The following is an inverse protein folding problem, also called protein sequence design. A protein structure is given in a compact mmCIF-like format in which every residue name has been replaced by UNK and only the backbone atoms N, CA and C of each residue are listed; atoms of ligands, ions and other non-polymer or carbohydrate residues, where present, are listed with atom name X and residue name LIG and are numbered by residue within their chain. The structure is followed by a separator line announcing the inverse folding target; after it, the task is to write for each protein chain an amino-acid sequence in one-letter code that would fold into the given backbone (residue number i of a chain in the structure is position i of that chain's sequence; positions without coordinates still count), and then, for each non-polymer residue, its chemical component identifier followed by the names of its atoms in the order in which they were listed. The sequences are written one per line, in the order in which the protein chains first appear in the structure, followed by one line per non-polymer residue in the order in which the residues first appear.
data_IF_128392726473
#
_entry.id   IF_128392726473
#
_cell.length_a   1.000
_cell.length_b   1.000
_cell.length_c   1.000
_cell.angle_alpha   90.00
_cell.angle_beta   90.00
_cell.angle_gamma   90.00
#
_symmetry.space_group_name_H-M   'P 1'
#
loop_
_entity.id
_entity.type
_entity.pdbx_description
1 polymer ?
#
# COMPACT_ATOMS: atom_id res chain seq x y z
N UNK A 1 -17.74 8.71 -1.56
CA UNK A 1 -17.87 7.01 -2.00
C UNK A 1 -17.59 5.75 -1.09
N UNK A 2 -18.55 5.62 0.15
CA UNK A 2 -18.28 4.24 0.78
C UNK A 2 -17.41 2.99 -0.46
N UNK A 3 -16.49 3.09 0.17
CA UNK A 3 -15.49 1.93 -0.98
C UNK A 3 -16.18 0.30 -1.02
N UNK A 4 -16.88 0.61 -2.08
CA UNK A 4 -17.83 -0.95 -2.40
C UNK A 4 -16.84 -2.29 -2.21
N UNK A 5 -15.31 -2.24 -1.84
CA UNK A 5 -14.76 -3.76 -1.74
C UNK A 5 -14.45 -3.72 -0.86
N UNK A 6 -15.19 -3.98 0.26
CA UNK A 6 -14.75 -4.08 1.81
C UNK A 6 -15.10 -5.74 2.00
N UNK A 7 -14.18 -6.58 3.06
CA UNK A 7 -14.94 -7.86 3.19
C UNK A 7 -16.44 -7.37 4.42
N UNK A 8 -16.91 -8.53 4.18
CA UNK A 8 -16.78 -10.14 3.81
C UNK A 8 -17.26 -10.37 2.00
N UNK A 9 -17.80 -8.94 1.09
CA UNK A 9 -18.22 -8.94 0.06
C UNK A 9 -16.77 -9.37 -0.88
N UNK A 10 -17.30 -10.42 -2.05
CA UNK A 10 -16.32 -10.45 -2.65
C UNK A 10 -16.34 -9.56 -3.78
N UNK A 11 -15.01 -9.05 -4.09
CA UNK A 11 -14.31 -8.09 -4.73
C UNK A 11 -13.50 -7.90 -5.23
N UNK A 12 -12.62 -7.63 -6.79
CA UNK A 12 -11.47 -7.26 -6.96
C UNK A 12 -11.62 -6.07 -7.47
N UNK A 13 -10.35 -5.63 -7.41
CA UNK A 13 -10.37 -3.91 -7.52
C UNK A 13 -8.93 -3.75 -7.66
N UNK A 14 -8.67 -2.61 -9.01
CA UNK A 14 -7.41 -2.09 -9.26
C UNK A 14 -7.21 -0.75 -8.83
N UNK A 15 -6.22 -0.93 -8.11
CA UNK A 15 -5.76 0.80 -7.70
C UNK A 15 -4.57 1.57 -9.32
N UNK A 16 -5.32 2.59 -9.21
CA UNK A 16 -4.32 3.50 -10.45
C UNK A 16 -3.10 3.47 -9.79
N UNK A 17 -1.62 3.33 -10.62
CA UNK A 17 -0.61 2.98 -10.68
C UNK A 17 0.25 4.36 -10.45
N UNK A 18 -0.21 5.76 -10.78
CA UNK A 18 0.26 6.68 -10.18
C UNK A 18 -0.18 7.12 -9.02
N UNK A 19 -1.26 6.48 -8.27
CA UNK A 19 -1.66 7.38 -7.27
C UNK A 19 -2.37 5.90 -6.03
N UNK A 20 -1.04 5.11 -6.44
CA UNK A 20 -1.38 4.27 -5.40
C UNK A 20 0.05 3.43 -4.84
N UNK A 21 0.74 3.12 -3.58
CA UNK A 21 1.64 2.57 -3.20
C UNK A 21 1.18 1.33 -2.53
N UNK A 22 1.92 0.40 -2.44
CA UNK A 22 1.81 -0.93 -1.00
C UNK A 22 3.05 -0.77 -0.47
N UNK A 23 2.31 -0.96 0.67
CA UNK A 23 3.59 -0.78 1.94
C UNK A 23 3.73 -2.47 2.33
N UNK A 24 4.76 -2.76 2.45
CA UNK A 24 4.60 -4.32 3.45
C UNK A 24 6.12 -4.92 4.05
N UNK A 25 6.24 -6.19 4.42
CA UNK A 25 7.07 -6.14 5.36
C UNK A 25 7.41 -5.70 7.13
N UNK A 26 7.71 -6.27 7.84
CA UNK A 26 7.45 -5.68 9.51
C UNK A 26 8.59 -3.83 9.39
N UNK A 27 7.77 -3.35 10.33
CA UNK A 27 8.34 -2.43 11.20
C UNK A 27 9.34 -3.25 11.99
N UNK A 28 10.46 -1.85 12.16
CA UNK A 28 11.04 -2.32 13.28
C UNK A 28 11.65 -0.54 14.08
N UNK A 29 11.99 -0.90 15.38
CA UNK A 29 12.23 0.25 15.79
C UNK A 29 12.35 1.30 15.82
N UNK A 30 11.43 2.32 15.89
CA UNK A 30 12.21 3.85 15.49
C UNK A 30 11.06 4.55 14.36
N UNK A 31 10.86 5.26 13.24
CA UNK A 31 10.00 5.58 12.71
C UNK A 31 10.00 5.15 11.35
N UNK A 32 9.37 5.14 10.26
CA UNK A 32 9.23 5.02 8.90
C UNK A 32 8.71 6.44 8.91
N UNK A 33 8.74 7.10 7.30
CA UNK A 33 7.72 8.12 6.65
C UNK A 33 7.99 7.82 5.52
N UNK A 34 7.10 8.27 4.35
CA UNK A 34 6.89 8.86 3.01
C UNK A 34 6.72 10.27 2.82
N UNK A 35 7.49 10.72 2.29
CA UNK A 35 7.24 12.12 1.83
C UNK A 35 6.74 11.65 0.11
N UNK A 36 5.39 12.62 -0.54
CA UNK A 36 5.12 11.97 -1.60
C UNK A 36 4.42 13.85 -2.12
N UNK A 37 5.35 13.56 -2.97
CA UNK A 37 5.19 14.80 -4.36
C UNK A 37 4.59 14.88 -5.38
N UNK A 38 3.57 15.70 -5.22
CA UNK A 38 2.28 15.75 -6.31
C UNK A 38 2.99 16.14 -7.78
N UNK A 39 2.36 15.18 -8.75
CA UNK A 39 2.87 16.33 -10.26
C UNK A 39 2.06 17.79 -10.25
N UNK A 40 1.12 17.80 -9.97
CA UNK A 40 0.33 19.04 -9.85
C UNK A 40 1.02 19.91 -8.93
N UNK A 41 1.78 20.74 -9.65
CA UNK A 41 2.88 21.51 -8.82
C UNK A 41 1.92 23.10 -7.93
N UNK A 42 0.72 22.97 -8.03
CA UNK A 42 -0.21 23.49 -7.19
C UNK A 42 -0.38 23.06 -5.87
N UNK A 43 -0.05 21.87 -5.50
CA UNK A 43 -0.32 21.03 -4.15
C UNK A 43 0.75 21.19 -3.58
N UNK A 44 0.37 20.86 -2.27
CA UNK A 44 1.99 21.08 -0.95
C UNK A 44 2.76 19.13 -0.97
N UNK A 45 3.85 19.36 -0.68
CA UNK A 45 4.31 18.07 0.01
C UNK A 45 4.04 17.44 1.04
N UNK A 46 3.52 16.41 1.19
CA UNK A 46 2.83 15.79 2.14
C UNK A 46 4.07 14.11 2.56
N UNK A 47 3.86 14.32 3.95
CA UNK A 47 4.37 13.10 4.97
C UNK A 47 3.05 12.07 5.44
N UNK A 48 3.84 10.80 4.98
CA UNK A 48 3.14 9.64 5.80
C UNK A 48 3.84 9.12 6.92
N UNK A 49 3.53 9.53 8.20
CA UNK A 49 4.71 8.90 9.52
C UNK A 49 3.56 7.33 9.46
N UNK A 50 4.73 6.20 10.01
CA UNK A 50 4.25 4.99 10.20
C UNK A 50 5.15 4.47 11.28
N UNK A 51 4.57 4.70 12.65
CA UNK A 51 5.15 4.61 14.20
C UNK A 51 4.31 3.30 14.90
N UNK A 52 5.17 2.96 15.62
CA UNK A 52 4.19 2.04 16.84
C UNK A 52 4.39 2.84 17.97
N UNK A 53 3.15 3.10 18.29
CA UNK A 53 3.01 4.05 19.47
C UNK A 53 3.58 5.52 19.55
N UNK A 54 3.60 6.11 20.78
CA UNK A 54 4.15 7.65 20.31
C UNK A 54 5.10 7.61 20.79
N UNK A 55 6.36 7.36 19.29
CA UNK A 55 6.73 7.72 18.83
C UNK A 55 7.14 9.15 18.39
N UNK A 56 8.28 9.65 18.95
CA UNK A 56 8.83 11.12 18.27
C UNK A 56 8.81 10.85 16.59
N UNK A 57 8.55 11.81 16.16
CA UNK A 57 8.65 11.62 14.77
C UNK A 57 9.74 12.91 14.64
N UNK A 58 10.53 13.01 13.85
CA UNK A 58 11.26 14.33 13.54
C UNK A 58 10.54 15.20 12.39
N UNK A 59 11.28 16.14 12.44
CA UNK A 59 10.49 17.38 11.50
C UNK A 59 10.94 16.56 10.09
N UNK A 60 10.00 16.66 8.76
CA UNK A 60 10.97 16.43 7.30
C UNK A 60 10.63 17.58 6.61
N UNK A 61 12.01 17.99 6.14
CA UNK A 61 12.13 18.95 5.02
C UNK A 61 11.48 19.31 3.93
N UNK A 62 10.49 20.72 4.01
CA UNK A 62 9.63 21.03 2.73
C UNK A 62 8.44 19.66 3.05
N UNK A 63 7.77 19.26 3.87
CA UNK A 63 6.68 18.88 4.27
C UNK A 63 6.01 20.08 4.79
N UNK A 64 5.03 19.88 4.42
CA UNK A 64 3.60 21.34 4.52
C UNK A 64 2.07 20.39 5.50
N UNK A 65 2.28 19.23 4.82
CA UNK A 65 1.15 18.02 5.62
C UNK A 65 1.41 16.88 6.04
N UNK A 66 1.19 16.48 7.32
CA UNK A 66 2.07 15.30 7.66
C UNK A 66 0.42 14.16 8.19
N UNK A 67 0.17 13.43 7.97
CA UNK A 67 -0.99 12.27 9.13
C UNK A 67 0.27 10.90 9.15
N UNK A 68 -0.15 10.80 10.28
CA UNK A 68 0.78 9.40 11.64
C UNK A 68 -0.50 8.13 11.14
N UNK A 69 0.15 7.11 10.62
CA UNK A 69 -0.41 5.43 10.92
C UNK A 69 0.11 5.15 12.16
N UNK A 70 -0.49 4.51 13.08
CA UNK A 70 -0.28 4.03 14.17
C UNK A 70 -0.12 2.39 13.63
N UNK A 71 0.72 1.22 13.85
CA UNK A 71 1.05 0.58 13.38
C UNK A 71 1.23 -0.58 14.85
N UNK A 72 0.67 -0.30 15.93
CA UNK A 72 0.59 -0.73 16.76
C UNK A 72 -0.36 -1.47 17.05
N UNK A 73 -1.51 -1.88 16.68
CA UNK A 73 -2.69 -2.42 16.70
C UNK A 73 -3.63 -2.91 15.06
N UNK A 74 -2.58 -2.91 14.24
CA UNK A 74 -2.99 -2.67 12.99
C UNK A 74 -2.09 -2.91 11.80
N UNK A 75 -0.70 -3.71 12.37
CA UNK A 75 -0.22 -3.90 11.54
C UNK A 75 -0.27 -5.34 10.52
N UNK A 76 -1.10 -5.67 9.25
CA UNK A 76 -1.62 -6.73 8.34
C UNK A 76 -0.13 -5.92 7.38
N UNK A 77 0.75 -7.52 7.43
CA UNK A 77 1.69 -7.57 6.40
C UNK A 77 2.10 -6.71 5.44
N UNK A 78 0.40 -6.35 4.65
CA UNK A 78 0.53 -5.40 3.38
C UNK A 78 0.03 -4.35 3.78
N UNK A 79 -0.11 -3.31 3.54
CA UNK A 79 -1.38 -1.89 3.55
C UNK A 79 -1.32 -1.58 1.89
N UNK A 80 -2.50 -1.11 1.36
CA UNK A 80 -2.35 -0.06 -0.29
C UNK A 80 -2.81 1.44 1.11
N UNK A 81 -1.74 2.52 0.25
CA UNK A 81 -2.37 3.87 0.34
C UNK A 81 -3.03 3.96 -1.35
N UNK A 82 -3.88 5.00 -1.37
CA UNK A 82 -4.23 5.42 -2.47
C UNK A 82 -4.84 6.77 -2.31
N UNK A 83 -4.10 7.54 -3.18
CA UNK A 83 -4.43 9.28 -3.31
C UNK A 83 -5.65 9.81 -4.26
N UNK A 84 -6.07 10.90 -4.20
CA UNK A 84 -7.14 11.50 -5.22
C UNK A 84 -6.58 12.09 -6.08
N UNK A 85 -4.89 12.45 -5.89
CA UNK A 85 -4.20 12.92 -7.08
C UNK A 85 -2.79 12.20 -7.11
N UNK A 86 -2.46 12.50 -8.90
CA UNK A 86 -0.80 11.65 -9.11
C UNK A 86 0.48 12.10 -8.06
N UNK A 87 1.50 11.31 -8.10
CA UNK A 87 2.56 11.25 -7.04
C UNK A 87 3.57 11.24 -8.45
N UNK A 88 4.07 12.60 -7.84
CA UNK A 88 5.27 12.44 -8.93
C UNK A 88 6.77 12.00 -8.33
N UNK A 89 7.20 12.27 -7.39
CA UNK A 89 8.24 11.48 -6.55
C UNK A 89 7.83 10.72 -4.86
N UNK A 90 8.14 10.40 -4.53
CA UNK A 90 8.50 9.96 -3.59
C UNK A 90 10.08 9.50 -2.35
N UNK A 91 9.63 9.93 -1.35
CA UNK A 91 11.11 10.00 -0.62
C UNK A 91 11.19 9.31 0.36
N UNK A 92 11.75 8.49 1.09
CA UNK A 92 11.75 7.53 2.24
C UNK A 92 12.82 8.19 3.12
N UNK A 93 11.95 8.17 4.39
CA UNK A 93 12.87 8.27 5.73
C UNK A 93 13.07 7.25 6.54
N UNK A 94 13.44 6.89 7.81
CA UNK A 94 13.65 6.31 8.79
C UNK A 94 13.74 4.98 8.31
N UNK A 95 13.37 3.89 8.46
CA UNK A 95 13.11 2.44 8.41
C UNK A 95 12.50 1.55 7.50
N UNK A 96 12.13 2.25 6.23
CA UNK A 96 12.00 1.70 4.97
C UNK A 96 12.76 2.06 3.96
N UNK A 97 12.27 1.11 3.00
CA UNK A 97 13.29 1.07 1.97
C UNK A 97 12.54 0.41 0.01
N UNK A 98 12.67 0.80 -0.72
CA UNK A 98 11.99 0.69 -1.72
C UNK A 98 12.47 -1.35 -2.12
N UNK A 99 11.08 -1.69 -2.27
CA UNK A 99 10.69 -2.60 -2.89
C UNK A 99 11.37 -2.82 -4.42
N UNK A 100 12.60 -4.15 -4.34
CA UNK A 100 13.10 -4.02 -5.89
C UNK A 100 13.17 -5.64 -6.23
N UNK A 101 12.16 -6.41 -5.96
CA UNK A 101 11.30 -7.97 -6.65
C UNK A 101 11.62 -8.87 -4.93
N UNK A 102 12.06 -8.74 -4.40
CA UNK A 102 12.31 -9.66 -3.56
C UNK A 102 11.47 -9.06 -2.22
N UNK A 103 10.73 -9.39 -1.43
CA UNK A 103 9.96 -9.44 -0.01
C UNK A 103 11.35 -10.01 0.68
N UNK A 104 11.14 -8.88 2.25
CA UNK A 104 12.24 -9.27 3.21
C UNK A 104 11.25 -8.74 4.28
N UNK A 105 11.06 -9.70 4.68
CA UNK A 105 10.10 -10.00 6.04
C UNK A 105 10.33 -9.16 7.28
N UNK A 106 11.89 -8.81 7.49
CA UNK A 106 12.59 -8.15 8.23
C UNK A 106 12.94 -6.48 8.17
N UNK A 107 12.20 -6.17 7.05
CA UNK A 107 12.22 -4.70 7.32
C UNK A 107 11.20 -4.00 5.97
N UNK A 108 10.81 -3.12 6.48
CA UNK A 108 9.31 -2.74 5.70
C UNK A 108 9.95 -2.01 4.76
N UNK A 109 9.03 -2.33 3.35
CA UNK A 109 9.15 -1.77 1.72
C UNK A 109 8.13 -1.09 1.39
N UNK A 110 8.39 -0.23 0.40
CA UNK A 110 7.32 0.54 -0.05
C UNK A 110 7.64 -0.41 -1.78
N UNK A 111 6.54 -0.86 -2.00
CA UNK A 111 6.47 -0.62 -3.79
C UNK A 111 5.35 0.07 -4.24
N UNK A 112 6.00 1.05 -5.15
CA UNK A 112 5.57 1.76 -6.37
C UNK A 112 5.42 1.47 -7.32
N UNK A 113 3.89 0.87 -7.79
CA UNK A 113 3.96 0.52 -9.11
C UNK A 113 4.08 1.10 -10.27
N UNK A 114 4.23 2.07 -10.21
CA UNK A 114 4.59 3.06 -11.57
C UNK A 114 6.12 4.10 -11.14
N UNK A 115 7.23 3.77 -11.42
CA UNK A 115 8.11 3.95 -11.66
C UNK A 115 8.60 4.56 -13.02
N UNK A 116 9.16 5.52 -13.34
CA UNK A 116 9.43 6.20 -15.06
C UNK A 116 11.26 5.59 -15.29
N UNK A 117 11.66 5.10 -14.68
CA UNK A 117 13.22 4.58 -14.35
C UNK A 117 13.35 3.16 -14.76
N UNK A 118 11.90 2.37 -14.43
CA UNK A 118 12.00 1.09 -14.60
C UNK A 118 11.14 0.13 -15.42
N UNK A 119 11.35 -0.63 -16.24
CA UNK A 119 10.84 -1.18 -17.24
C UNK A 119 9.43 -1.78 -16.56
N UNK A 120 9.00 -1.97 -15.72
CA UNK A 120 8.01 -3.00 -14.78
C UNK A 120 7.20 -2.26 -14.46
N UNK A 121 6.08 -1.74 -15.06
CA UNK A 121 5.23 -1.31 -14.90
C UNK A 121 3.92 -2.32 -14.01
N UNK A 122 3.83 -1.98 -12.88
CA UNK A 122 3.07 -2.71 -11.81
C UNK A 122 1.82 -2.24 -11.54
N UNK A 123 1.19 -3.11 -11.27
CA UNK A 123 -0.32 -2.80 -10.59
C UNK A 123 -0.76 -3.54 -9.28
N UNK A 124 -1.06 -2.38 -8.55
CA UNK A 124 -1.66 -3.48 -7.49
C UNK A 124 -3.09 -3.61 -7.24
N UNK A 125 -3.69 -5.29 -7.50
CA UNK A 125 -4.72 -5.57 -7.14
C UNK A 125 -4.91 -6.50 -5.68
N UNK A 126 -6.08 -5.60 -5.38
CA UNK A 126 -6.69 -6.22 -4.10
C UNK A 126 -7.82 -6.98 -4.19
N UNK A 127 -8.25 -8.32 -3.84
CA UNK A 127 -9.45 -9.55 -3.69
C UNK A 127 -9.70 -9.11 -2.46
N UNK A 128 -11.42 -9.23 -2.23
CA UNK A 128 -11.58 -9.20 -1.04
C UNK A 128 -12.88 -10.16 -0.63
N UNK A 129 -13.15 -11.12 0.31
CA UNK A 129 -14.47 -11.80 0.22
C UNK A 129 -14.15 -12.13 1.89
N UNK A 130 -15.08 -13.12 2.11
CA UNK A 130 -15.46 -14.39 3.16
C UNK A 130 -15.19 -15.82 2.42
N UNK A 131 -13.78 -16.49 2.96
CA UNK A 131 -13.95 -17.41 2.25
C UNK A 131 -13.97 -18.84 3.50
N UNK A 132 -15.12 -19.57 3.63
CA UNK A 132 -15.34 -20.46 4.79
C UNK A 132 -14.17 -21.98 4.58
N UNK A 133 -14.85 -22.97 3.73
CA UNK A 133 -14.43 -24.00 3.61
C UNK A 133 -13.99 -24.32 2.14
N UNK A 134 -14.13 -23.76 1.41
CA UNK A 134 -14.14 -24.07 -0.32
C UNK A 134 -12.92 -22.79 -0.63
N UNK A 135 -11.78 -23.46 -1.25
CA UNK A 135 -11.42 -23.15 -1.95
C UNK A 135 -12.09 -21.71 -2.94
N UNK A 136 -10.94 -20.50 -3.49
CA UNK A 136 -11.85 -19.67 -4.46
C UNK A 136 -10.38 -18.91 -5.21
N UNK A 137 -10.62 -19.19 -6.18
CA UNK A 137 -10.17 -19.11 -7.59
C UNK A 137 -10.70 -17.98 -8.55
N UNK A 138 -9.44 -17.11 -9.13
CA UNK A 138 -9.60 -16.19 -10.28
C UNK A 138 -8.70 -16.10 -11.16
N UNK A 139 -8.85 -16.06 -12.69
CA UNK A 139 -7.95 -16.15 -13.84
C UNK A 139 -7.57 -14.98 -14.20
N UNK A 140 -6.12 -14.43 -14.21
CA UNK A 140 -5.70 -13.21 -14.84
C UNK A 140 -5.85 -13.56 -16.37
N UNK A 141 -6.11 -12.67 -17.31
CA UNK A 141 -5.47 -12.93 -18.55
C UNK A 141 -5.00 -11.66 -19.00
N UNK A 142 -3.53 -12.20 -19.47
CA UNK A 142 -2.47 -11.36 -19.79
C UNK A 142 -2.72 -10.45 -20.97
N UNK A 143 -2.17 -9.45 -21.87
CA UNK A 143 -1.76 -9.06 -23.13
C UNK A 143 -1.91 -9.97 -24.32
N UNK A 144 -1.07 -11.25 -23.85
CA UNK A 144 -0.51 -12.30 -24.43
C UNK A 144 -1.75 -13.27 -24.97
N UNK A 145 -2.64 -13.24 -24.34
CA UNK A 145 -3.73 -14.37 -23.98
C UNK A 145 -3.97 -15.70 -23.17
N UNK A 146 -2.61 -15.48 -22.39
CA UNK A 146 -2.24 -16.44 -21.34
C UNK A 146 -3.07 -16.02 -20.07
N UNK A 147 -3.41 -17.23 -19.45
CA UNK A 147 -4.26 -17.27 -18.12
C UNK A 147 -3.33 -18.18 -17.10
N UNK A 148 -3.26 -17.04 -16.40
CA UNK A 148 -2.76 -17.27 -14.74
C UNK A 148 -3.97 -17.66 -14.03
N UNK A 149 -4.08 -18.72 -13.25
CA UNK A 149 -5.10 -18.97 -12.43
C UNK A 149 -4.50 -18.75 -10.92
N UNK A 150 -4.87 -17.73 -10.10
CA UNK A 150 -4.81 -17.43 -9.09
C UNK A 150 -5.42 -18.45 -7.67
N UNK A 151 -5.22 -19.46 -6.87
CA UNK A 151 -5.81 -19.87 -5.83
C UNK A 151 -5.60 -19.67 -4.73
N UNK A 152 -6.67 -19.22 -4.06
CA UNK A 152 -6.63 -19.07 -2.44
C UNK A 152 -7.35 -20.25 -1.72
N UNK A 153 -6.84 -20.82 -0.72
CA UNK A 153 -7.32 -21.81 -0.08
C UNK A 153 -7.15 -21.33 1.46
N UNK A 154 -8.52 -21.75 2.38
CA UNK A 154 -8.78 -21.56 3.14
C UNK A 154 -7.82 -22.27 4.58
N UNK A 155 -7.83 -21.40 5.60
CA UNK A 155 -6.73 -21.63 6.53
C UNK A 155 -7.54 -21.25 8.26
N UNK A 156 -7.55 -22.13 8.74
CA UNK A 156 -8.29 -22.23 10.21
C UNK A 156 -7.34 -21.22 11.32
N UNK A 157 -5.87 -21.14 10.65
CA UNK A 157 -5.01 -19.93 11.09
C UNK A 157 -5.63 -18.68 11.02
N UNK A 158 -5.99 -17.91 9.24
CA UNK A 158 -5.66 -16.86 8.75
C UNK A 158 -6.57 -15.73 9.46
N UNK A 159 -5.48 -14.96 9.99
CA UNK A 159 -6.44 -13.69 10.86
C UNK A 159 -6.84 -12.92 9.88
N UNK A 160 -7.86 -12.25 9.67
CA UNK A 160 -8.51 -10.95 9.30
C UNK A 160 -7.91 -9.82 9.20
N UNK A 161 -7.04 -9.42 7.99
CA UNK A 161 -6.85 -8.26 7.64
C UNK A 161 -7.48 -6.87 8.17
N UNK A 162 -7.08 -6.15 8.99
CA UNK A 162 -7.97 -5.33 9.40
C UNK A 162 -6.79 -3.62 8.57
N UNK A 163 -7.68 -2.83 8.04
CA UNK A 163 -6.99 -1.59 7.58
C UNK A 163 -6.13 -2.09 6.63
N UNK A 164 -6.33 -3.00 5.67
CA UNK A 164 -5.63 -3.47 4.20
C UNK A 164 -5.41 -2.16 3.25
N UNK A 165 -6.18 -0.94 2.86
CA UNK A 165 -6.21 0.13 2.17
C UNK A 165 -6.76 1.30 2.77
N UNK A 166 -6.28 2.02 2.88
CA UNK A 166 -6.04 3.52 3.09
C UNK A 166 -6.65 4.60 1.94
N UNK A 167 -7.20 5.62 2.04
CA UNK A 167 -7.34 6.37 0.83
C UNK A 167 -7.10 7.50 1.27
N UNK A 168 -6.56 8.63 0.89
CA UNK A 168 -6.26 10.09 1.44
C UNK A 168 -6.38 10.75 0.44
N UNK A 169 -7.23 12.42 0.74
CA UNK A 169 -7.34 13.43 -0.22
C UNK A 169 -6.16 14.31 -0.17
N UNK A 170 -5.54 14.69 -1.39
CA UNK A 170 -4.48 15.56 -1.40
C UNK A 170 -4.64 17.23 -0.93
N UNK A 171 -4.17 17.28 0.45
CA UNK A 171 -4.70 18.92 1.30
C UNK A 171 -4.21 19.95 -0.04
N UNK A 172 -5.08 20.92 0.11
CA UNK A 172 -5.22 21.94 -0.91
C UNK A 172 -5.14 23.75 -0.09
#
# INVERSE_FOLDING_TARGET
SENPCAAPTQCIQFYPPKRSVLISGNFKNGYAAISLIPENQGLPTIAIYLVESDVWTPDLPNVQFFQTIDLSHDFSYRRILEFDEDIQEIQLHGEIRYFFGIELDNVMQLLRPYELTHSDQRMIMRVTGRMEKTPQTFTLTTGSGRNETCTFIPSEEASMQINGVQVFKWPK
#
